data_IF_351905082248
#
_entry.id   IF_351905082248
#
_cell.length_a   1.000
_cell.length_b   1.000
_cell.length_c   1.000
_cell.angle_alpha   90.00
_cell.angle_beta   90.00
_cell.angle_gamma   90.00
#
_symmetry.space_group_name_H-M   'P 1'
#
loop_
_entity.id
_entity.type
_entity.pdbx_description
1 polymer ?
#
# COMPACT_ATOMS: atom_id res chain seq x y z
N UNK A 1 -19.91 6.58 25.83
CA UNK A 1 -19.15 6.42 27.33
C UNK A 1 -18.13 7.70 27.81
N UNK A 2 -18.31 8.65 28.54
CA UNK A 2 -17.90 9.79 28.94
C UNK A 2 -16.39 9.45 29.56
N UNK A 3 -15.81 7.94 29.99
CA UNK A 3 -14.79 7.49 30.80
C UNK A 3 -14.31 6.66 30.01
N UNK A 4 -14.47 6.80 28.73
CA UNK A 4 -14.27 5.18 28.02
C UNK A 4 -12.61 6.42 27.33
N UNK A 5 -11.80 5.96 27.99
CA UNK A 5 -10.06 6.03 27.43
C UNK A 5 -9.40 4.36 26.78
N UNK A 6 -9.20 4.63 25.40
CA UNK A 6 -8.82 3.12 24.57
C UNK A 6 -7.39 3.52 25.37
N UNK A 7 -6.23 2.31 25.61
CA UNK A 7 -5.03 2.09 25.63
C UNK A 7 -4.61 1.69 25.00
N UNK A 8 -5.34 0.39 24.62
CA UNK A 8 -4.08 -0.63 23.57
C UNK A 8 -5.71 -0.87 22.81
N UNK A 9 -5.06 -1.54 21.13
CA UNK A 9 -6.13 -2.40 20.37
C UNK A 9 -5.62 -3.70 20.22
N UNK A 10 -5.94 -4.29 19.79
CA UNK A 10 -5.01 -6.06 19.51
C UNK A 10 -6.23 -6.96 18.26
N UNK A 11 -5.74 -7.87 17.62
CA UNK A 11 -6.91 -8.51 16.75
C UNK A 11 -6.02 -9.52 17.49
N UNK A 12 -7.89 -9.92 17.58
CA UNK A 12 -7.91 -11.79 18.29
C UNK A 12 -7.65 -12.85 16.89
N UNK A 13 -7.30 -14.03 16.98
CA UNK A 13 -7.15 -15.15 16.54
C UNK A 13 -8.28 -14.98 15.38
N UNK A 14 -9.64 -14.71 15.39
CA UNK A 14 -10.75 -14.68 14.35
C UNK A 14 -10.71 -13.97 13.80
N UNK A 15 -9.69 -12.71 13.71
CA UNK A 15 -9.88 -11.55 13.63
C UNK A 15 -10.64 -10.11 13.98
N UNK A 16 -11.47 -10.55 15.28
CA UNK A 16 -12.06 -9.36 15.72
C UNK A 16 -11.42 -8.78 16.67
N UNK A 17 -11.72 -7.76 17.03
CA UNK A 17 -10.97 -6.10 17.62
C UNK A 17 -10.95 -6.51 19.20
N UNK A 18 -10.15 -7.09 19.72
CA UNK A 18 -9.81 -6.95 21.29
C UNK A 18 -9.67 -5.13 21.63
N UNK A 19 -10.25 -4.72 22.83
CA UNK A 19 -9.94 -3.21 23.02
C UNK A 19 -9.79 -3.05 24.80
N UNK A 20 -8.52 -2.97 25.15
CA UNK A 20 -8.48 -2.30 26.73
C UNK A 20 -9.00 -1.16 26.82
N UNK A 21 -10.01 -0.78 27.77
CA UNK A 21 -9.91 1.12 27.96
C UNK A 21 -9.81 0.43 29.40
N UNK A 22 -9.49 1.82 29.96
CA UNK A 22 -8.84 2.36 31.09
C UNK A 22 -9.88 3.48 32.13
N UNK A 23 -10.27 3.17 32.88
CA UNK A 23 -11.19 3.99 33.36
C UNK A 23 -10.35 5.06 34.10
N UNK A 24 -10.17 6.39 33.02
CA UNK A 24 -9.46 7.98 33.79
C UNK A 24 -10.21 8.90 34.14
N UNK A 25 -10.93 9.00 35.49
CA UNK A 25 -12.14 10.51 35.34
C UNK A 25 -11.06 11.76 35.10
N UNK A 26 -10.04 12.06 34.65
CA UNK A 26 -9.37 13.19 34.66
C UNK A 26 -9.23 13.30 33.21
N UNK A 27 -9.40 14.01 32.30
CA UNK A 27 -8.80 14.42 30.55
C UNK A 27 -7.58 15.33 31.09
N UNK A 28 -6.24 14.15 30.33
CA UNK A 28 -5.26 14.49 30.03
C UNK A 28 -4.21 14.79 31.64
N UNK A 29 -2.63 14.18 31.05
CA UNK A 29 -1.81 14.69 31.89
C UNK A 29 -1.45 12.86 32.98
N UNK A 30 -1.92 11.60 32.43
CA UNK A 30 -1.75 10.31 32.50
C UNK A 30 -1.54 9.92 34.11
N UNK A 31 -2.30 10.59 34.95
CA UNK A 31 -1.95 11.10 36.47
C UNK A 31 -2.44 9.62 37.19
N UNK A 32 -3.13 8.92 35.99
CA UNK A 32 -3.31 7.13 36.62
C UNK A 32 -4.28 7.07 38.20
N UNK A 33 -5.17 7.74 38.29
CA UNK A 33 -6.13 8.40 39.32
C UNK A 33 -6.50 6.54 39.68
N UNK A 34 -6.85 5.92 38.96
CA UNK A 34 -7.68 4.52 39.28
C UNK A 34 -7.33 3.53 38.60
N UNK A 35 -6.22 2.56 38.97
CA UNK A 35 -5.70 1.73 38.38
C UNK A 35 -6.25 0.54 38.10
N UNK A 36 -7.40 0.13 39.09
CA UNK A 36 -7.98 -0.74 39.16
C UNK A 36 -9.25 -1.14 38.60
N UNK A 37 -9.87 -0.50 37.98
CA UNK A 37 -10.61 -0.22 36.80
C UNK A 37 -10.44 -0.03 35.31
N UNK A 38 -11.06 -1.02 34.70
CA UNK A 38 -10.89 -1.20 32.76
C UNK A 38 -12.29 -2.18 32.55
N UNK A 39 -11.76 -1.93 31.17
CA UNK A 39 -13.31 -2.94 30.45
C UNK A 39 -12.18 -3.80 29.22
N UNK A 40 -12.98 -4.99 28.75
CA UNK A 40 -11.97 -5.14 27.77
C UNK A 40 -13.44 -5.46 26.72
N UNK A 41 -13.23 -4.52 25.72
CA UNK A 41 -14.24 -4.67 24.62
C UNK A 41 -13.74 -5.09 23.80
N UNK A 42 -14.82 -6.42 23.34
CA UNK A 42 -14.83 -7.14 22.10
C UNK A 42 -15.87 -6.54 20.82
N UNK A 43 -15.17 -6.20 20.02
CA UNK A 43 -15.88 -5.87 18.99
C UNK A 43 -15.73 -6.90 17.33
N UNK A 44 -17.07 -7.08 17.16
CA UNK A 44 -17.15 -8.33 16.18
C UNK A 44 -18.47 -7.75 15.29
N UNK A 45 -18.28 -8.30 14.47
CA UNK A 45 -20.21 -8.57 13.79
C UNK A 45 -20.73 -9.18 14.70
N UNK A 46 -22.27 -8.26 14.78
CA UNK A 46 -23.67 -9.33 15.08
C UNK A 46 -23.58 -10.90 14.79
N UNK A 47 -23.77 -11.23 16.01
CA UNK A 47 -23.94 -13.29 15.70
C UNK A 47 -21.93 -13.68 15.71
N UNK A 48 -21.05 -13.01 15.45
CA UNK A 48 -19.80 -13.15 15.49
C UNK A 48 -19.66 -14.61 16.70
N UNK A 49 -19.30 -15.82 16.27
CA UNK A 49 -18.68 -16.38 17.17
C UNK A 49 -17.47 -16.56 17.14
N UNK A 50 -16.67 -16.46 18.41
CA UNK A 50 -15.58 -16.88 18.46
C UNK A 50 -15.02 -18.04 18.25
N UNK A 51 -13.90 -17.84 17.34
CA UNK A 51 -12.86 -19.37 17.06
C UNK A 51 -11.56 -18.90 17.14
N UNK A 52 -10.72 -19.84 17.46
CA UNK A 52 -9.20 -19.87 17.19
C UNK A 52 -8.91 -20.60 15.93
N UNK A 53 -9.02 -20.06 14.90
CA UNK A 53 -8.59 -21.20 13.48
C UNK A 53 -7.63 -21.70 14.05
N UNK A 54 -6.95 -23.15 13.58
CA UNK A 54 -6.21 -24.08 13.61
C UNK A 54 -5.35 -23.73 11.72
N UNK A 55 -4.24 -23.03 11.99
CA UNK A 55 -3.07 -22.90 11.11
C UNK A 55 -1.54 -23.90 11.32
N UNK A 56 -1.86 -25.14 10.07
CA UNK A 56 -0.71 -25.41 9.21
C UNK A 56 0.34 -24.46 8.72
N UNK A 57 1.24 -24.10 9.78
CA UNK A 57 2.07 -23.10 9.53
C UNK A 57 3.40 -24.03 8.57
N UNK A 58 3.58 -25.38 8.54
CA UNK A 58 4.45 -25.99 8.25
C UNK A 58 4.59 -26.40 6.67
N UNK A 59 3.24 -26.91 5.74
CA UNK A 59 3.23 -26.88 4.75
C UNK A 59 3.04 -25.69 3.80
N UNK A 60 3.59 -25.50 2.37
CA UNK A 60 3.15 -24.60 1.73
C UNK A 60 1.88 -24.10 1.62
N UNK A 61 0.79 -25.54 1.36
CA UNK A 61 -0.18 -25.21 1.31
C UNK A 61 -1.64 -24.94 2.68
N UNK A 62 -0.52 -25.35 3.73
CA UNK A 62 -1.48 -24.50 4.76
C UNK A 62 -0.52 -22.90 5.13
N UNK A 63 0.35 -22.65 4.99
CA UNK A 63 1.00 -21.51 5.05
C UNK A 63 0.10 -20.79 4.23
N UNK A 64 0.37 -21.13 2.48
CA UNK A 64 -1.00 -20.52 2.01
C UNK A 64 -2.22 -19.85 2.31
N UNK A 65 -2.84 -20.89 2.88
CA UNK A 65 -4.40 -20.82 3.80
C UNK A 65 -3.95 -19.70 4.72
N UNK A 66 -3.28 -19.95 5.43
CA UNK A 66 -3.02 -18.59 6.85
C UNK A 66 -2.86 -17.24 6.38
N UNK A 67 -2.04 -17.30 4.98
CA UNK A 67 -2.13 -15.56 4.38
C UNK A 67 -3.08 -15.11 4.02
N UNK A 68 -4.67 -15.87 4.16
CA UNK A 68 -5.79 -14.93 3.86
C UNK A 68 -5.93 -14.69 5.44
N UNK A 69 -5.75 -15.14 6.26
CA UNK A 69 -6.20 -15.04 8.22
C UNK A 69 -5.99 -13.26 8.07
N UNK A 70 -7.45 -12.57 8.83
CA UNK A 70 -7.73 -10.98 9.29
C UNK A 70 -6.46 -11.20 10.30
N UNK A 71 -5.68 -12.07 10.97
CA UNK A 71 -5.10 -11.62 11.94
C UNK A 71 -3.71 -11.07 11.56
N UNK A 72 -3.29 -10.45 11.83
CA UNK A 72 -1.64 -9.87 11.39
C UNK A 72 -0.65 -10.92 11.96
N UNK A 73 -0.53 -11.82 12.86
CA UNK A 73 0.44 -12.35 13.81
C UNK A 73 0.41 -14.10 12.36
N UNK A 74 -0.88 -14.83 12.56
CA UNK A 74 -0.78 -15.64 11.32
C UNK A 74 -0.64 -15.67 9.90
N UNK A 75 -0.71 -14.07 9.44
CA UNK A 75 -0.31 -13.70 8.06
C UNK A 75 1.48 -13.74 7.99
N UNK A 76 1.91 -13.01 9.55
CA UNK A 76 3.54 -12.98 9.55
C UNK A 76 4.20 -14.52 9.47
N UNK A 77 3.27 -15.06 10.42
CA UNK A 77 4.10 -16.29 10.36
C UNK A 77 3.91 -16.93 8.85
N UNK A 78 2.99 -17.47 8.73
CA UNK A 78 1.88 -17.65 7.11
C UNK A 78 3.17 -17.18 6.05
N UNK A 79 3.90 -15.93 5.95
CA UNK A 79 4.67 -15.27 5.06
C UNK A 79 6.11 -15.66 4.95
N UNK A 80 6.31 -15.88 6.19
CA UNK A 80 8.03 -16.08 6.51
C UNK A 80 7.91 -17.27 6.39
N UNK A 81 7.21 -18.28 6.13
CA UNK A 81 7.31 -20.02 5.74
C UNK A 81 7.44 -20.04 4.42
N UNK A 82 6.09 -19.17 3.60
CA UNK A 82 6.03 -19.29 2.36
C UNK A 82 7.29 -18.58 1.48
N UNK A 83 7.91 -17.09 1.95
CA UNK A 83 9.12 -16.84 1.75
C UNK A 83 10.58 -17.62 1.74
N UNK A 84 10.65 -18.28 2.92
CA UNK A 84 11.56 -19.79 3.20
C UNK A 84 11.23 -20.60 2.34
N UNK A 85 10.34 -20.86 1.95
CA UNK A 85 10.24 -22.34 0.69
C UNK A 85 10.25 -21.88 -0.59
N UNK A 86 10.63 -20.32 -0.63
CA UNK A 86 11.03 -19.93 -2.06
C UNK A 86 9.83 -20.56 -3.10
N UNK A 87 10.47 -20.85 -4.25
CA UNK A 87 9.88 -21.93 -5.67
C UNK A 87 8.93 -23.06 -4.91
N UNK A 88 8.83 -22.94 -3.65
CA UNK A 88 8.43 -24.24 -3.45
C UNK A 88 6.34 -23.89 -3.14
N UNK A 89 6.73 -22.80 -3.19
CA UNK A 89 5.41 -21.96 -2.54
C UNK A 89 4.67 -21.36 -3.68
N UNK A 90 5.48 -21.69 -5.02
CA UNK A 90 4.77 -21.02 -6.55
C UNK A 90 3.24 -21.67 -6.65
N UNK A 91 3.19 -23.06 -6.82
CA UNK A 91 1.96 -23.28 -6.85
C UNK A 91 0.77 -23.20 -6.13
N UNK A 92 0.56 -23.13 -4.69
CA UNK A 92 0.16 -22.36 -3.90
C UNK A 92 -0.51 -21.40 -3.77
N UNK A 93 0.51 -20.55 -3.57
CA UNK A 93 0.21 -18.82 -3.67
C UNK A 93 -0.11 -18.21 -5.38
N UNK A 94 0.55 -19.40 -6.35
CA UNK A 94 -0.72 -19.12 -7.53
C UNK A 94 -2.24 -19.58 -7.38
N UNK A 95 -2.65 -19.92 -6.97
CA UNK A 95 -4.13 -20.43 -6.51
C UNK A 95 -4.78 -19.00 -5.60
N UNK A 96 -3.95 -18.19 -5.27
CA UNK A 96 -4.68 -17.00 -3.90
C UNK A 96 -4.68 -16.33 -5.09
N UNK A 97 -4.31 -16.00 -6.33
CA UNK A 97 -4.22 -15.24 -7.14
C UNK A 97 -5.75 -14.96 -8.30
N UNK A 98 -6.88 -16.16 -7.54
CA UNK A 98 -8.22 -16.22 -8.27
C UNK A 98 -9.02 -15.50 -7.46
N UNK A 99 -8.56 -15.33 -5.98
CA UNK A 99 -9.27 -14.74 -4.85
C UNK A 99 -10.05 -13.37 -5.39
N UNK A 100 -11.12 -13.22 -4.71
CA UNK A 100 -12.46 -11.99 -5.31
C UNK A 100 -11.49 -11.19 -4.59
N UNK A 101 -10.75 -11.11 -3.38
CA UNK A 101 -10.62 -10.07 -2.45
C UNK A 101 -9.33 -9.25 -3.32
N UNK A 102 -8.68 -8.56 -3.60
CA UNK A 102 -7.76 -7.72 -3.99
C UNK A 102 -6.41 -7.58 -3.13
N UNK A 103 -6.54 -7.35 -2.22
CA UNK A 103 -5.79 -7.48 -0.78
C UNK A 103 -5.30 -8.94 -0.47
N UNK A 104 -5.79 -10.31 -0.88
CA UNK A 104 -5.58 -11.16 -0.83
C UNK A 104 -4.79 -11.45 -1.97
N UNK A 105 -4.76 -11.06 -3.34
CA UNK A 105 -4.10 -11.42 -4.40
C UNK A 105 -2.92 -10.66 -4.09
N UNK A 106 -2.94 -9.69 -3.88
CA UNK A 106 -1.63 -8.80 -3.42
C UNK A 106 -0.64 -9.29 -2.15
N UNK A 107 -1.22 -9.91 -1.59
CA UNK A 107 -0.08 -10.64 -0.57
C UNK A 107 0.32 -11.90 -1.01
N UNK A 108 -0.50 -12.41 -2.03
CA UNK A 108 0.33 -13.70 -2.88
C UNK A 108 1.28 -12.85 -4.19
N UNK A 109 1.06 -12.08 -4.36
CA UNK A 109 1.98 -11.50 -5.41
C UNK A 109 2.96 -11.00 -5.12
N UNK A 110 3.25 -10.09 -4.06
CA UNK A 110 4.11 -9.83 -2.84
C UNK A 110 5.56 -11.14 -2.84
N UNK A 111 5.14 -12.12 -2.64
CA UNK A 111 5.67 -13.16 -2.13
C UNK A 111 6.03 -13.67 -3.58
N UNK A 112 5.10 -13.96 -4.08
CA UNK A 112 6.03 -14.40 -5.58
C UNK A 112 6.14 -13.55 -6.76
N UNK A 113 6.41 -12.25 -6.52
CA UNK A 113 7.37 -11.43 -7.15
C UNK A 113 8.79 -11.17 -6.53
N UNK A 114 9.13 -12.19 -5.25
CA UNK A 114 10.24 -11.90 -4.59
C UNK A 114 11.11 -13.50 -4.51
N UNK A 115 10.57 -14.17 -5.80
CA UNK A 115 10.93 -15.79 -6.29
C UNK A 115 12.07 -15.54 -7.30
N UNK A 116 13.42 -16.14 -6.87
CA UNK A 116 14.00 -16.05 -7.79
C UNK A 116 13.93 -16.91 -9.30
N UNK A 117 14.69 -16.10 -10.21
CA UNK A 117 13.98 -15.86 -12.00
C UNK A 117 12.56 -15.99 -12.01
N UNK A 118 11.87 -15.48 -11.46
CA UNK A 118 10.04 -15.69 -11.87
C UNK A 118 9.62 -14.33 -11.43
N UNK A 119 10.52 -13.16 -10.63
CA UNK A 119 9.95 -12.06 -10.52
C UNK A 119 9.25 -11.22 -11.44
N UNK A 120 10.07 -10.93 -13.16
CA UNK A 120 9.38 -10.32 -14.28
C UNK A 120 8.17 -11.09 -14.29
N UNK A 121 7.88 -12.23 -14.33
CA UNK A 121 6.57 -12.56 -14.58
C UNK A 121 5.48 -12.45 -13.34
N UNK A 122 5.42 -12.37 -12.69
CA UNK A 122 4.75 -12.08 -11.61
C UNK A 122 4.51 -10.47 -11.49
N UNK A 123 5.74 -9.82 -11.70
CA UNK A 123 5.49 -8.08 -11.66
C UNK A 123 4.43 -8.05 -12.80
N UNK A 124 4.64 -8.52 -14.04
CA UNK A 124 3.45 -8.17 -15.25
C UNK A 124 2.24 -8.77 -14.62
N UNK A 125 1.59 -10.02 -13.98
CA UNK A 125 0.60 -10.21 -14.06
C UNK A 125 0.36 -9.55 -12.94
N UNK A 126 0.69 -8.69 -11.57
CA UNK A 126 0.27 -7.88 -10.91
C UNK A 126 -0.07 -6.75 -11.98
N UNK A 127 1.04 -6.08 -12.88
CA UNK A 127 0.20 -5.18 -13.36
C UNK A 127 -0.54 -5.13 -14.53
N UNK A 128 -0.92 -6.21 -14.75
CA UNK A 128 -2.09 -6.43 -15.42
C UNK A 128 -3.48 -6.85 -14.70
N UNK A 129 -3.74 -6.61 -13.62
CA UNK A 129 -4.92 -6.98 -12.62
C UNK A 129 -5.80 -5.61 -12.73
N UNK A 130 -7.11 -6.35 -12.39
CA UNK A 130 -7.94 -5.02 -12.77
C UNK A 130 -8.13 -4.20 -11.63
N UNK A 131 -7.73 -4.58 -10.38
CA UNK A 131 -7.92 -3.92 -9.31
C UNK A 131 -6.62 -2.89 -8.96
N UNK A 132 -6.56 -1.55 -9.32
CA UNK A 132 -5.66 -0.83 -8.81
C UNK A 132 -4.71 -0.66 -7.94
N UNK A 133 -4.88 -1.55 -6.77
CA UNK A 133 -4.29 -1.44 -6.01
C UNK A 133 -3.50 -2.72 -5.95
N UNK A 134 -3.48 -3.94 -6.98
CA UNK A 134 -3.11 -4.46 -7.25
C UNK A 134 -1.88 -4.22 -8.23
N UNK A 135 -2.39 -3.62 -9.13
CA UNK A 135 -1.27 -2.99 -10.25
C UNK A 135 -0.08 -2.23 -9.46
N UNK A 136 -0.96 -1.42 -8.59
CA UNK A 136 0.38 -0.79 -7.54
C UNK A 136 1.30 -1.60 -7.07
N UNK A 137 0.84 -2.89 -6.60
CA UNK A 137 1.82 -3.77 -6.06
C UNK A 137 3.00 -4.30 -7.07
N UNK A 138 2.73 -4.61 -8.19
CA UNK A 138 3.24 -5.03 -9.85
C UNK A 138 4.43 -3.56 -9.55
N UNK A 139 3.97 -2.58 -9.58
CA UNK A 139 4.78 -1.38 -9.53
C UNK A 139 6.27 -1.40 -8.38
N UNK A 140 5.41 -1.59 -6.94
CA UNK A 140 6.31 -1.15 -6.00
C UNK A 140 7.41 -2.82 -5.83
N UNK A 141 6.93 -4.23 -6.49
CA UNK A 141 7.84 -5.21 -6.79
C UNK A 141 8.98 -4.95 -7.74
N UNK A 142 8.20 -4.16 -9.15
CA UNK A 142 9.89 -3.77 -9.83
C UNK A 142 10.44 -3.13 -9.73
N UNK A 143 10.49 -1.87 -8.62
CA UNK A 143 11.48 -1.59 -7.74
C UNK A 143 12.39 -2.10 -6.64
N UNK A 144 11.64 -3.23 -5.84
CA UNK A 144 11.86 -4.42 -5.18
C UNK A 144 13.43 -4.90 -5.57
N UNK A 145 12.97 -5.90 -6.86
CA UNK A 145 13.09 -6.59 -7.70
C UNK A 145 14.50 -6.09 -8.74
N UNK A 146 14.31 -4.34 -8.62
CA UNK A 146 15.64 -4.07 -9.57
C UNK A 146 14.59 -4.13 -11.05
N UNK A 147 13.82 -4.77 -11.55
CA UNK A 147 12.91 -5.09 -12.76
C UNK A 147 12.33 -3.95 -13.66
N UNK A 148 13.63 -2.76 -13.81
CA UNK A 148 12.95 -1.84 -15.00
C UNK A 148 12.16 -0.98 -14.15
N UNK A 149 12.34 -0.43 -13.06
CA UNK A 149 11.04 0.31 -12.33
C UNK A 149 10.72 1.62 -13.26
N UNK A 150 11.63 2.42 -13.74
CA UNK A 150 11.12 3.41 -14.45
C UNK A 150 10.24 2.79 -16.02
N UNK A 151 10.70 1.90 -16.69
CA UNK A 151 9.83 1.67 -18.05
C UNK A 151 8.44 0.95 -17.29
N UNK A 152 8.06 0.56 -16.07
CA UNK A 152 7.00 0.03 -15.56
C UNK A 152 6.66 1.56 -15.17
N UNK A 153 6.70 2.52 -14.05
CA UNK A 153 5.91 3.20 -14.22
C UNK A 153 5.91 4.45 -15.36
N UNK A 154 6.82 4.42 -16.66
CA UNK A 154 6.15 5.10 -17.64
C UNK A 154 5.10 4.54 -18.35
N UNK A 155 4.75 2.96 -18.34
CA UNK A 155 3.55 2.00 -18.64
C UNK A 155 2.84 2.67 -18.11
N UNK A 156 2.55 3.07 -16.63
CA UNK A 156 1.15 3.39 -15.52
C UNK A 156 1.03 4.44 -15.59
N UNK A 157 2.14 5.50 -16.04
CA UNK A 157 1.59 6.84 -16.46
C UNK A 157 0.54 7.34 -15.99
N UNK A 158 -0.09 6.31 -17.49
CA UNK A 158 -1.60 6.77 -17.83
C UNK A 158 -3.09 5.98 -17.70
N UNK A 159 -2.40 5.13 -15.85
CA UNK A 159 -3.76 4.57 -15.72
C UNK A 159 -4.35 5.13 -15.48
N UNK A 160 -5.77 4.64 -15.40
CA UNK A 160 -6.82 5.58 -15.30
C UNK A 160 -7.22 5.93 -13.71
N UNK A 161 -6.88 4.92 -12.72
CA UNK A 161 -6.46 5.21 -11.58
C UNK A 161 -5.68 5.77 -11.02
N UNK A 162 -5.85 7.64 -10.25
CA UNK A 162 -5.39 8.48 -9.54
C UNK A 162 -4.15 7.92 -8.83
N UNK A 163 -4.49 6.33 -7.88
CA UNK A 163 -3.95 5.99 -6.95
C UNK A 163 -2.82 5.22 -7.17
N UNK A 164 -3.11 4.83 -8.75
CA UNK A 164 -1.55 4.10 -9.37
C UNK A 164 -0.51 5.31 -10.07
N UNK A 165 -1.49 6.08 -10.31
CA UNK A 165 -0.41 7.27 -11.16
C UNK A 165 0.49 8.24 -9.71
N UNK A 166 -0.17 8.25 -8.49
CA UNK A 166 -0.13 8.97 -7.27
C UNK A 166 1.12 7.91 -6.97
N UNK A 167 1.09 6.62 -6.88
CA UNK A 167 1.86 5.26 -6.68
C UNK A 167 3.37 6.04 -7.80
N UNK A 168 3.24 6.20 -8.31
CA UNK A 168 4.36 6.33 -9.55
C UNK A 168 4.98 7.21 -10.24
N UNK A 169 4.18 8.82 -9.58
CA UNK A 169 4.82 10.18 -8.95
C UNK A 169 5.56 9.95 -8.02
N UNK A 170 5.67 8.99 -7.00
CA UNK A 170 6.12 8.68 -5.46
C UNK A 170 7.24 8.24 -5.64
N UNK A 171 7.25 7.08 -6.70
CA UNK A 171 8.17 5.99 -6.92
C UNK A 171 9.60 7.17 -7.98
N UNK A 172 8.95 8.21 -8.59
CA UNK A 172 10.00 8.66 -9.41
C UNK A 172 11.19 9.43 -8.63
N UNK A 173 10.50 9.13 -7.48
CA UNK A 173 11.70 10.57 -6.83
C UNK A 173 13.21 9.53 -6.72
N UNK A 174 13.30 8.28 -6.87
CA UNK A 174 14.27 7.68 -6.94
C UNK A 174 15.21 7.74 -8.54
N UNK A 175 14.29 8.47 -9.05
CA UNK A 175 14.52 8.03 -10.58
C UNK A 175 15.64 9.27 -11.36
N UNK A 176 16.57 9.57 -11.73
CA UNK A 176 16.93 11.19 -12.26
C UNK A 176 17.02 11.66 -14.01
N UNK A 177 17.30 12.49 -14.15
CA UNK A 177 17.50 12.84 -15.27
C UNK A 177 16.01 12.94 -16.54
N UNK A 178 16.42 13.07 -17.66
CA UNK A 178 15.44 13.56 -18.54
C UNK A 178 14.65 12.98 -18.90
N UNK A 179 14.69 11.67 -19.00
CA UNK A 179 13.54 10.64 -19.11
C UNK A 179 12.40 10.62 -17.86
N UNK A 180 12.81 10.79 -16.39
CA UNK A 180 12.05 11.09 -15.47
C UNK A 180 11.33 12.02 -15.47
N UNK A 181 11.96 13.01 -15.88
CA UNK A 181 11.37 14.38 -15.82
C UNK A 181 10.06 14.53 -17.19
N UNK A 182 10.36 14.05 -18.38
CA UNK A 182 8.98 13.20 -19.14
C UNK A 182 8.03 12.62 -18.51
N UNK A 183 8.27 11.93 -17.68
CA UNK A 183 7.21 10.88 -17.27
C UNK A 183 6.69 11.16 -16.22
N UNK A 184 7.24 12.25 -15.27
CA UNK A 184 6.96 13.33 -14.35
C UNK A 184 5.27 14.16 -14.86
N UNK A 185 6.58 14.89 -16.26
CA UNK A 185 5.13 15.79 -16.65
C UNK A 185 3.98 15.04 -17.21
N UNK A 186 3.59 14.06 -18.12
CA UNK A 186 2.62 13.20 -18.71
C UNK A 186 2.39 12.90 -16.91
N UNK A 187 2.49 12.37 -15.70
CA UNK A 187 1.51 12.47 -14.69
C UNK A 187 1.19 13.84 -14.06
N UNK A 188 1.93 14.83 -14.07
CA UNK A 188 1.54 15.99 -14.05
C UNK A 188 0.12 17.09 -14.81
N UNK A 189 0.30 16.64 -16.33
CA UNK A 189 -1.16 16.73 -17.44
C UNK A 189 -2.21 15.96 -16.52
N UNK A 190 -2.31 14.96 -15.89
CA UNK A 190 -3.04 14.50 -15.47
C UNK A 190 -3.89 14.92 -14.01
N UNK A 191 -3.40 16.05 -13.27
CA UNK A 191 -3.88 16.59 -12.48
C UNK A 191 -5.08 17.53 -12.43
N UNK A 192 -6.18 16.95 -11.65
CA UNK A 192 -7.20 18.07 -12.27
C UNK A 192 -7.32 19.44 -11.68
N UNK A 193 -6.64 19.36 -10.28
CA UNK A 193 -7.09 20.60 -9.36
C UNK A 193 -7.81 20.45 -8.08
N UNK A 194 -8.09 19.25 -7.82
CA UNK A 194 -9.05 18.54 -7.21
C UNK A 194 -8.06 17.67 -6.09
N UNK A 195 -7.42 16.85 -6.63
CA UNK A 195 -6.77 15.65 -5.65
C UNK A 195 -5.59 16.16 -4.98
N UNK A 196 -5.49 16.84 -3.77
CA UNK A 196 -4.38 17.56 -3.05
C UNK A 196 -3.48 16.14 -2.73
N UNK A 197 -4.01 15.01 -2.71
CA UNK A 197 -3.14 13.77 -2.53
C UNK A 197 -2.23 13.44 -3.19
N UNK A 198 -2.85 13.23 -5.08
CA UNK A 198 -2.07 13.23 -6.45
C UNK A 198 -1.04 14.60 -6.16
N UNK A 199 -1.43 15.86 -5.92
CA UNK A 199 -0.31 16.68 -6.04
C UNK A 199 0.49 16.68 -5.24
N UNK A 200 0.54 16.27 -3.98
CA UNK A 200 1.57 16.08 -2.90
C UNK A 200 2.55 14.42 -3.14
N UNK A 201 1.70 13.57 -4.01
CA UNK A 201 2.46 12.69 -4.37
C UNK A 201 3.51 13.15 -5.80
N UNK A 202 3.26 14.31 -6.42
CA UNK A 202 3.81 14.86 -7.40
C UNK A 202 4.84 15.24 -7.43
N UNK A 203 4.74 16.09 -6.34
CA UNK A 203 5.86 17.22 -4.91
C UNK A 203 6.72 16.07 -4.72
N UNK A 204 6.53 15.07 -4.27
CA UNK A 204 7.61 13.60 -3.72
C UNK A 204 8.30 13.70 -4.69
N UNK A 205 7.67 13.40 -6.08
CA UNK A 205 8.06 13.13 -7.43
C UNK A 205 9.27 13.62 -7.89
N UNK A 206 8.87 15.14 -7.84
CA UNK A 206 9.79 16.21 -8.59
C UNK A 206 10.78 16.57 -7.44
N UNK A 207 11.07 15.75 -6.23
CA UNK A 207 11.53 16.43 -5.39
C UNK A 207 13.25 16.81 -5.61
N UNK A 208 13.98 17.83 -5.40
CA UNK A 208 15.38 17.70 -5.96
C UNK A 208 15.55 18.01 -7.34
N UNK A 209 14.07 18.10 -8.79
CA UNK A 209 14.53 18.08 -9.71
C UNK A 209 13.41 18.75 -10.65
N UNK A 210 12.70 19.70 -9.55
CA UNK A 210 11.46 20.73 -9.87
C UNK A 210 11.83 21.74 -11.24
N UNK A 211 13.22 22.21 -11.83
CA UNK A 211 13.31 22.10 -13.18
C UNK A 211 12.77 21.95 -14.07
N UNK A 212 13.43 20.52 -13.84
CA UNK A 212 13.80 19.73 -15.07
C UNK A 212 12.38 19.49 -15.17
N UNK A 213 11.97 18.82 -14.55
CA UNK A 213 10.16 18.48 -14.32
C UNK A 213 9.45 19.11 -14.90
N UNK A 214 9.34 20.89 -14.71
CA UNK A 214 8.78 21.87 -14.82
C UNK A 214 9.02 22.33 -16.55
N UNK A 215 10.27 22.07 -16.67
CA UNK A 215 10.48 22.59 -18.14
C UNK A 215 9.74 21.36 -18.76
N UNK A 216 9.74 20.17 -18.56
CA UNK A 216 8.97 19.37 -19.37
C UNK A 216 7.92 19.26 -19.73
N UNK A 217 7.15 19.48 -18.18
CA UNK A 217 5.64 20.30 -18.24
C UNK A 217 5.34 21.64 -18.86
N UNK A 218 6.06 22.53 -19.12
CA UNK A 218 5.78 23.09 -19.34
C UNK A 218 5.88 23.23 -21.15
N UNK A 219 7.11 22.19 -22.07
CA UNK A 219 6.51 21.61 -23.17
C UNK A 219 5.36 21.20 -23.62
N UNK A 220 4.34 20.50 -22.75
CA UNK A 220 3.26 20.54 -22.99
C UNK A 220 2.19 21.24 -22.88
N UNK A 221 2.41 22.59 -22.94
CA UNK A 221 1.40 23.73 -23.32
C UNK A 221 0.48 23.38 -22.50
N UNK A 222 0.52 23.65 -21.10
CA UNK A 222 -0.61 23.81 -20.09
C UNK A 222 -1.47 24.86 -19.93
N UNK A 223 -2.27 25.06 -19.75
CA UNK A 223 -3.21 26.08 -19.67
C UNK A 223 -2.92 26.52 -17.99
N UNK A 224 -2.12 27.91 -18.10
CA UNK A 224 -1.49 29.00 -17.28
C UNK A 224 -2.36 29.36 -16.63
N UNK A 225 -3.81 29.68 -16.76
CA UNK A 225 -4.67 30.29 -15.84
C UNK A 225 -6.09 28.59 -14.99
N UNK A 226 -5.45 27.53 -15.27
CA UNK A 226 -6.10 26.19 -14.76
C UNK A 226 -5.37 26.20 -13.17
N UNK A 227 -6.41 25.39 -11.86
CA UNK A 227 -5.89 25.47 -10.91
C UNK A 227 -5.09 24.36 -11.17
N UNK A 228 -5.12 23.55 -11.83
CA UNK A 228 -4.09 22.39 -11.93
C UNK A 228 -2.75 23.27 -11.82
N UNK A 229 -2.60 23.87 -12.86
CA UNK A 229 -0.90 24.93 -13.23
C UNK A 229 -0.44 25.04 -12.21
N UNK A 230 -1.78 26.23 -11.47
CA UNK A 230 -1.25 27.32 -10.37
C UNK A 230 -1.18 26.30 -8.76
N UNK A 231 -1.93 25.24 -8.85
CA UNK A 231 -1.14 24.29 -7.93
C UNK A 231 0.28 23.64 -8.26
N UNK A 232 0.11 23.50 -9.52
CA UNK A 232 2.22 22.67 -9.93
C UNK A 232 2.97 23.87 -9.30
N UNK A 233 2.55 25.06 -9.84
CA UNK A 233 3.37 26.23 -9.51
C UNK A 233 4.14 26.56 -8.39
N UNK A 234 2.40 26.56 -7.12
CA UNK A 234 2.65 27.03 -6.09
C UNK A 234 3.47 25.55 -5.26
N UNK A 235 3.37 24.39 -5.49
CA UNK A 235 4.11 23.45 -4.83
C UNK A 235 5.30 23.33 -4.87
N UNK A 236 5.89 23.75 -6.27
CA UNK A 236 7.11 23.65 -6.75
C UNK A 236 8.12 24.86 -6.64
N UNK A 237 7.76 25.95 -5.94
CA UNK A 237 8.46 27.18 -5.43
C UNK A 237 8.05 27.77 -4.26
N UNK A 238 7.35 26.94 -3.12
CA UNK A 238 7.24 26.64 -1.53
C UNK A 238 8.34 25.81 -0.87
N UNK A 239 9.41 25.78 -1.19
CA UNK A 239 10.71 25.31 -0.92
C UNK A 239 12.15 26.16 -1.41
#
# INVERSE_FOLDING_TARGET
>A
DHNFRPIDAAVAPDGSLVVSDWYDPVIGGFRQNDIERGRIYWIAPKGHQYTVPDHDFDSAGGAARALRSPNYCARYLAWTRLHELGGEAEGPLTVILEDPNPRIRSRALWLLGQIPGREAMHIQRALGDEHPDVRAVGLRLADLAGHDPLGVIKKLATDPSPRVRAECAVQLRHHEGPAAARVWATLAAQHDGEDRWYLEALGIGAQGKWEACMAAYAASNPSRDSNPYKDLIWRSRGR
#
